data_IF_151805541153
#
_entry.id   IF_151805541153
#
_cell.length_a   1.000
_cell.length_b   1.000
_cell.length_c   1.000
_cell.angle_alpha   90.00
_cell.angle_beta   90.00
_cell.angle_gamma   90.00
#
_symmetry.space_group_name_H-M   'P 1'
#
loop_
_entity.id
_entity.type
_entity.pdbx_description
1 polymer ?
#
# COMPACT_ATOMS: atom_id res chain seq x y z
N UNK A 1 -2.91 8.92 -3.57
CA UNK A 1 -2.34 8.10 -2.14
C UNK A 1 -1.59 6.78 -2.73
N UNK A 2 -3.11 6.09 -2.40
CA UNK A 2 -3.01 4.54 -2.69
C UNK A 2 -1.93 4.43 -4.19
N UNK A 3 -1.64 4.90 -5.61
CA UNK A 3 -0.43 5.35 -6.63
C UNK A 3 0.43 5.43 -5.72
N UNK A 4 0.32 6.52 -4.84
CA UNK A 4 1.94 6.95 -4.59
C UNK A 4 2.25 6.22 -3.28
N UNK A 5 1.72 4.98 -2.94
CA UNK A 5 2.10 4.26 -1.83
C UNK A 5 2.69 3.08 -2.61
N UNK A 6 2.09 2.65 -3.27
CA UNK A 6 2.62 1.62 -4.73
C UNK A 6 4.01 1.59 -5.78
N UNK A 7 3.64 3.14 -6.14
CA UNK A 7 5.15 3.58 -6.98
C UNK A 7 6.15 3.59 -5.82
N UNK A 8 5.66 4.41 -4.43
CA UNK A 8 6.89 4.93 -3.51
C UNK A 8 7.82 3.07 -3.24
N UNK A 9 6.71 2.33 -3.13
CA UNK A 9 7.50 0.94 -3.10
C UNK A 9 8.24 0.07 -3.91
N UNK A 10 7.67 0.09 -5.12
CA UNK A 10 8.43 -0.06 -6.38
C UNK A 10 9.94 0.20 -6.61
N UNK A 11 10.11 1.64 -6.04
CA UNK A 11 11.43 2.27 -6.62
C UNK A 11 12.07 2.13 -5.10
N UNK A 12 11.36 1.97 -4.03
CA UNK A 12 12.17 2.11 -2.98
C UNK A 12 12.72 -0.09 -2.92
N UNK A 13 12.20 -0.91 -2.85
CA UNK A 13 12.67 -2.22 -2.78
C UNK A 13 13.90 -2.30 -4.40
N UNK A 14 13.60 -1.34 -5.65
CA UNK A 14 14.46 -1.36 -6.65
C UNK A 14 15.97 -0.96 -6.28
N UNK A 15 15.83 0.20 -5.79
CA UNK A 15 16.89 1.01 -5.21
C UNK A 15 17.83 -0.44 -4.36
N UNK A 16 17.05 -0.27 -3.35
CA UNK A 16 17.65 -1.53 -2.43
C UNK A 16 18.16 -3.11 -3.32
N UNK A 17 17.48 -3.35 -3.70
CA UNK A 17 17.62 -4.64 -4.67
C UNK A 17 19.06 -4.45 -5.72
N UNK A 18 19.42 -2.91 -6.18
CA UNK A 18 20.31 -2.83 -6.82
C UNK A 18 21.90 -2.71 -5.95
N UNK A 19 21.16 -2.31 -4.87
CA UNK A 19 22.47 -2.10 -3.66
C UNK A 19 23.12 -3.22 -3.11
N UNK A 20 22.07 -4.25 -3.43
CA UNK A 20 22.66 -5.41 -2.41
C UNK A 20 22.96 -6.23 -3.65
N UNK A 21 23.34 -6.12 -5.18
CA UNK A 21 23.85 -6.73 -6.14
C UNK A 21 24.89 -6.39 -6.41
N UNK A 22 25.80 -5.79 -5.43
CA UNK A 22 27.15 -5.47 -5.57
C UNK A 22 28.23 -5.49 -6.84
N UNK A 23 27.69 -5.61 -8.06
CA UNK A 23 28.26 -5.84 -9.26
C UNK A 23 28.41 -4.64 -9.93
N UNK A 24 28.84 -5.07 -11.23
CA UNK A 24 29.66 -4.26 -11.92
C UNK A 24 28.65 -4.08 -13.39
N UNK A 25 28.54 -3.16 -14.19
CA UNK A 25 27.75 -2.12 -14.96
C UNK A 25 27.11 -3.09 -16.35
N UNK A 26 26.90 -4.67 -16.01
CA UNK A 26 26.83 -4.95 -17.01
C UNK A 26 25.53 -6.32 -16.91
N UNK A 27 24.88 -6.38 -15.80
CA UNK A 27 23.49 -6.70 -15.44
C UNK A 27 22.64 -5.84 -15.80
N UNK A 28 21.55 -6.01 -16.93
CA UNK A 28 21.14 -5.05 -17.03
C UNK A 28 20.12 -3.98 -16.25
N UNK A 29 20.16 -2.63 -15.99
CA UNK A 29 19.48 -1.58 -15.71
C UNK A 29 18.37 -1.63 -15.59
N UNK A 30 17.54 -2.26 -15.86
CA UNK A 30 16.00 -2.93 -15.65
C UNK A 30 15.45 -3.20 -14.60
N UNK A 31 14.58 -2.38 -13.73
CA UNK A 31 13.80 -2.81 -12.49
C UNK A 31 13.49 -3.85 -12.51
N UNK A 32 14.05 -4.65 -11.36
CA UNK A 32 13.51 -6.25 -11.00
C UNK A 32 12.36 -6.19 -10.60
N UNK A 33 11.84 -5.23 -9.81
CA UNK A 33 10.30 -4.91 -8.70
C UNK A 33 9.44 -4.03 -10.43
N UNK A 34 8.30 -4.49 -11.06
CA UNK A 34 7.71 -3.97 -11.94
C UNK A 34 6.28 -4.15 -11.61
N UNK A 35 5.41 -3.17 -11.83
CA UNK A 35 3.78 -3.67 -11.73
C UNK A 35 3.20 -4.43 -13.17
N UNK A 36 2.51 -4.70 -12.99
CA UNK A 36 1.52 -5.32 -13.99
C UNK A 36 1.47 -4.60 -14.90
N UNK A 37 1.20 -5.38 -16.45
CA UNK A 37 1.33 -4.84 -17.70
C UNK A 37 -0.72 -4.49 -18.00
N UNK A 38 -0.84 -3.43 -17.62
CA UNK A 38 -1.78 -2.88 -17.91
C UNK A 38 -2.77 -3.17 -19.36
N UNK A 39 -2.37 -3.28 -20.48
CA UNK A 39 -2.92 -4.09 -21.54
C UNK A 39 -2.90 -5.28 -21.50
N UNK A 40 -2.49 -5.95 -20.60
CA UNK A 40 -2.03 -7.66 -20.56
C UNK A 40 -3.08 -8.09 -19.29
N UNK A 41 -3.82 -7.81 -19.44
CA UNK A 41 -5.17 -7.72 -17.66
C UNK A 41 -6.12 -9.57 -18.14
N UNK A 42 -6.24 -9.86 -19.05
CA UNK A 42 -7.30 -10.90 -19.62
C UNK A 42 -6.75 -11.57 -20.29
N UNK A 43 -5.60 -12.56 -20.14
CA UNK A 43 -5.40 -13.41 -18.80
C UNK A 43 -4.10 -12.52 -18.47
N UNK A 44 -4.03 -12.53 -17.48
CA UNK A 44 -3.15 -11.07 -16.73
C UNK A 44 -1.52 -12.07 -16.98
N UNK A 45 -0.74 -11.46 -17.15
CA UNK A 45 0.56 -11.96 -17.56
C UNK A 45 1.74 -11.14 -16.94
N UNK A 46 2.60 -11.65 -16.37
CA UNK A 46 3.65 -11.42 -15.49
C UNK A 46 5.24 -11.52 -16.51
N UNK A 47 6.02 -10.07 -16.20
CA UNK A 47 7.11 -10.21 -16.51
C UNK A 47 8.12 -11.28 -16.44
N UNK A 48 8.80 -11.97 -17.60
CA UNK A 48 9.59 -12.90 -17.44
C UNK A 48 10.71 -11.71 -16.75
N UNK A 49 11.84 -12.18 -15.35
CA UNK A 49 12.76 -12.13 -14.95
C UNK A 49 12.96 -11.22 -13.98
N UNK A 50 11.46 -10.58 -13.47
CA UNK A 50 10.75 -9.69 -12.65
C UNK A 50 10.03 -9.97 -11.67
N UNK A 51 10.23 -9.30 -10.42
CA UNK A 51 8.96 -9.79 -9.53
C UNK A 51 8.07 -7.97 -9.80
N UNK A 52 6.46 -9.35 -10.37
CA UNK A 52 5.71 -8.55 -10.37
C UNK A 52 4.69 -7.79 -9.27
N UNK A 53 4.69 -6.55 -9.07
CA UNK A 53 3.71 -6.30 -7.87
C UNK A 53 2.53 -5.71 -8.05
N UNK A 54 1.27 -6.37 -7.55
CA UNK A 54 0.26 -6.19 -7.65
C UNK A 54 -0.89 -5.95 -6.42
N UNK A 55 -1.72 -5.04 -6.77
CA UNK A 55 -2.96 -4.63 -5.72
C UNK A 55 -3.93 -5.69 -6.16
N UNK A 56 -4.04 -6.70 -4.68
CA UNK A 56 -5.54 -7.51 -5.25
C UNK A 56 -6.64 -7.10 -4.14
N UNK A 57 -6.70 -6.27 -3.12
CA UNK A 57 -7.65 -5.90 -2.30
C UNK A 57 -7.00 -4.75 -1.46
N UNK A 58 -8.13 -3.90 -1.23
CA UNK A 58 -8.05 -2.49 -0.21
C UNK A 58 -9.12 -2.50 0.27
N UNK A 59 -9.09 -2.46 1.91
CA UNK A 59 -10.13 -2.57 2.84
C UNK A 59 -9.68 -1.18 3.58
N UNK A 60 -10.72 -0.74 4.39
CA UNK A 60 -10.47 0.66 5.29
C UNK A 60 -10.53 -0.17 6.29
N UNK A 61 -9.81 0.53 7.12
CA UNK A 61 -9.18 0.09 8.79
C UNK A 61 -10.21 0.72 9.53
N UNK A 62 -11.44 0.35 10.03
CA UNK A 62 -12.44 0.62 11.47
C UNK A 62 -11.65 0.39 12.48
N UNK A 63 -10.94 1.52 13.06
CA UNK A 63 -10.53 1.41 14.25
C UNK A 63 -11.79 1.90 15.31
N UNK A 64 -12.33 1.47 16.06
CA UNK A 64 -13.21 1.78 17.19
C UNK A 64 -12.67 2.54 18.68
N UNK A 65 -13.06 3.62 18.20
CA UNK A 65 -13.77 4.83 19.23
C UNK A 65 -13.02 6.36 18.19
N UNK A 66 -14.70 7.09 18.13
CA UNK A 66 -14.86 8.09 19.23
C UNK A 66 -16.41 8.63 18.88
N UNK A 67 -17.21 9.02 19.90
CA UNK A 67 -18.21 9.35 20.35
C UNK A 67 -19.01 10.14 18.92
N UNK A 68 -17.71 11.03 18.76
CA UNK A 68 -18.67 11.88 17.56
C UNK A 68 -16.88 11.99 16.48
N UNK A 69 -16.65 10.84 15.17
CA UNK A 69 -15.31 10.78 14.69
C UNK A 69 -14.88 12.21 14.13
N UNK A 70 -15.76 13.22 13.88
CA UNK A 70 -15.41 14.37 13.35
C UNK A 70 -15.35 15.69 14.47
N UNK A 71 -15.45 15.59 15.39
CA UNK A 71 -15.36 16.62 16.46
C UNK A 71 -13.96 16.77 17.02
N UNK A 72 -13.82 18.24 16.99
CA UNK A 72 -12.23 18.39 17.25
C UNK A 72 -12.46 19.88 17.83
N UNK A 73 -11.48 20.63 18.46
CA UNK A 73 -11.93 21.80 18.81
C UNK A 73 -10.62 22.89 18.35
N UNK A 74 -10.91 23.67 17.63
CA UNK A 74 -9.55 24.57 17.67
C UNK A 74 -8.62 24.96 18.86
N UNK A 75 -7.43 26.47 18.09
CA UNK A 75 -6.64 26.78 18.89
C UNK A 75 -7.51 27.60 20.22
N UNK A 76 -8.85 28.10 19.64
CA UNK A 76 -9.51 29.13 20.29
C UNK A 76 -10.38 28.27 21.06
N UNK A 77 -11.17 26.93 21.28
CA UNK A 77 -12.00 26.23 21.99
C UNK A 77 -13.27 26.42 21.52
N UNK A 78 -13.06 26.54 19.94
CA UNK A 78 -14.29 26.28 18.94
C UNK A 78 -14.57 24.86 18.48
N UNK A 79 -15.70 24.07 18.42
CA UNK A 79 -16.21 23.36 17.78
C UNK A 79 -15.74 23.04 16.31
N UNK A 80 -15.05 22.47 15.74
CA UNK A 80 -14.30 21.99 14.08
C UNK A 80 -15.07 20.78 13.93
N UNK A 81 -15.75 20.64 12.76
CA UNK A 81 -15.54 19.19 12.23
C UNK A 81 -14.50 19.07 11.33
N UNK A 82 -13.59 17.94 11.44
CA UNK A 82 -12.68 17.62 10.63
C UNK A 82 -12.83 15.84 10.47
N UNK A 83 -12.30 15.63 8.87
CA UNK A 83 -12.86 13.93 8.36
C UNK A 83 -11.54 13.50 9.39
N UNK A 84 -11.72 12.52 10.19
CA UNK A 84 -11.23 11.92 10.48
C UNK A 84 -9.53 11.17 9.77
N UNK A 85 -8.63 10.59 9.99
CA UNK A 85 -7.47 10.35 9.60
C UNK A 85 -8.25 8.77 8.43
N UNK A 86 -7.71 8.63 7.20
CA UNK A 86 -8.27 7.50 6.96
C UNK A 86 -6.79 6.47 6.95
N UNK A 87 -7.31 4.94 7.35
CA UNK A 87 -6.66 4.33 7.14
C UNK A 87 -6.79 3.12 6.46
N UNK A 88 -6.10 2.57 5.12
CA UNK A 88 -6.19 1.69 4.71
C UNK A 88 -5.49 0.44 4.88
N UNK A 89 -5.73 -0.96 4.62
CA UNK A 89 -4.92 -1.97 4.19
C UNK A 89 -4.91 -2.12 2.57
N UNK A 90 -3.95 -2.13 2.31
CA UNK A 90 -2.96 -2.43 0.64
C UNK A 90 -2.90 -4.04 0.85
N UNK A 91 -3.78 -5.23 0.46
CA UNK A 91 -3.05 -6.17 0.11
C UNK A 91 -2.51 -6.25 -1.30
N UNK A 92 -0.97 -6.19 -1.29
CA UNK A 92 -0.16 -6.02 -2.42
C UNK A 92 0.52 -7.55 -2.56
N UNK A 93 0.38 -7.84 -3.57
CA UNK A 93 1.09 -9.38 -4.15
C UNK A 93 2.26 -9.22 -4.80
N UNK A 94 3.85 -9.78 -4.46
CA UNK A 94 4.53 -9.86 -5.06
C UNK A 94 4.91 -11.19 -5.68
N UNK A 95 4.95 -10.81 -6.98
CA UNK A 95 4.90 -12.47 -7.80
C UNK A 95 6.44 -12.72 -8.60
N UNK A 96 6.84 -13.80 -8.19
CA UNK A 96 8.07 -13.96 -9.01
C UNK A 96 7.89 -14.56 -9.94
N UNK A 97 8.35 -14.87 -11.09
CA UNK A 97 8.67 -15.21 -12.89
C UNK A 97 9.98 -15.28 -13.32
N UNK A 98 11.07 -16.01 -12.76
CA UNK A 98 12.16 -16.45 -13.54
C UNK A 98 12.23 -17.94 -14.56
N UNK A 99 13.15 -17.71 -15.49
CA UNK A 99 13.26 -19.23 -15.77
C UNK A 99 14.23 -19.90 -14.84
N UNK A 100 14.97 -19.14 -14.05
CA UNK A 100 15.92 -20.04 -13.22
C UNK A 100 15.05 -19.90 -12.06
N UNK A 101 14.21 -20.68 -11.35
CA UNK A 101 13.29 -20.59 -9.65
C UNK A 101 14.23 -20.10 -8.72
N UNK A 102 15.32 -20.45 -8.85
CA UNK A 102 15.99 -20.00 -7.45
C UNK A 102 16.33 -18.51 -7.10
N UNK A 103 16.30 -18.08 -8.58
CA UNK A 103 16.88 -16.51 -8.82
C UNK A 103 15.35 -15.70 -8.11
N UNK A 104 14.38 -16.46 -8.60
CA UNK A 104 12.99 -15.76 -7.91
C UNK A 104 12.53 -15.92 -6.09
N UNK A 105 13.29 -17.11 -5.80
CA UNK A 105 13.50 -17.20 -4.42
C UNK A 105 14.10 -16.19 -3.78
N UNK A 106 15.38 -16.19 -4.66
CA UNK A 106 16.28 -15.28 -3.88
C UNK A 106 15.95 -13.62 -3.79
N UNK A 107 15.25 -13.33 -4.72
CA UNK A 107 14.96 -11.93 -4.94
C UNK A 107 13.11 -12.16 -3.93
N UNK A 108 12.69 -12.96 -3.67
CA UNK A 108 11.39 -13.04 -3.21
C UNK A 108 12.06 -13.01 -1.12
N UNK A 109 13.04 -13.64 -1.32
CA UNK A 109 13.91 -13.50 0.35
C UNK A 109 14.32 -12.08 0.41
N UNK A 110 14.79 -11.63 -0.77
CA UNK A 110 15.49 -10.19 -0.28
C UNK A 110 14.34 -9.18 0.00
N UNK A 111 13.10 -9.50 -0.33
CA UNK A 111 11.82 -8.39 -0.21
C UNK A 111 11.73 -8.33 1.37
N UNK A 112 11.68 -9.82 1.60
CA UNK A 112 10.73 -10.63 2.99
C UNK A 112 12.31 -9.90 3.77
N UNK A 113 13.51 -10.19 3.48
CA UNK A 113 14.73 -9.52 4.53
C UNK A 113 14.54 -8.38 4.39
N UNK A 114 14.23 -7.53 3.59
CA UNK A 114 14.29 -5.82 3.82
C UNK A 114 12.74 -5.31 4.47
N UNK A 115 11.97 -6.21 4.36
CA UNK A 115 10.62 -5.44 4.99
C UNK A 115 10.52 -6.30 6.49
N UNK A 116 11.07 -7.12 6.50
CA UNK A 116 11.67 -7.34 8.18
C UNK A 116 12.49 -6.54 8.96
N UNK A 117 13.17 -6.07 8.56
CA UNK A 117 14.08 -4.86 9.05
C UNK A 117 13.51 -3.71 8.49
N UNK A 118 12.93 -3.20 8.11
CA UNK A 118 12.11 -2.26 7.91
C UNK A 118 10.60 -2.37 7.64
N UNK A 119 10.09 -2.17 8.96
CA UNK A 119 8.97 -2.68 9.28
C UNK A 119 7.95 -1.46 8.95
N UNK A 120 8.70 -0.13 8.90
CA UNK A 120 7.62 0.89 9.31
C UNK A 120 8.84 1.86 8.07
N UNK A 121 7.73 2.44 7.19
CA UNK A 121 8.19 3.36 6.19
C UNK A 121 7.76 4.63 6.21
N UNK A 122 8.61 5.71 6.80
CA UNK A 122 7.93 7.16 7.40
C UNK A 122 8.82 8.13 7.10
N UNK A 123 8.66 9.66 7.23
CA UNK A 123 9.65 10.65 6.41
C UNK A 123 10.66 10.14 7.34
N UNK A 124 11.05 9.83 8.19
CA UNK A 124 12.56 9.68 8.74
C UNK A 124 13.14 8.94 7.83
N UNK A 125 12.77 7.38 7.84
CA UNK A 125 13.51 6.02 6.64
C UNK A 125 13.32 6.39 5.67
N UNK A 126 11.87 7.07 5.07
CA UNK A 126 11.92 7.25 3.86
C UNK A 126 11.39 8.66 3.65
N UNK A 127 12.66 9.54 3.22
CA UNK A 127 12.31 10.72 2.90
C UNK A 127 11.68 11.23 1.33
N UNK A 128 11.14 10.18 0.36
CA UNK A 128 10.26 10.14 -0.78
C UNK A 128 9.23 9.85 -0.68
N UNK A 129 8.65 9.53 0.44
CA UNK A 129 7.36 9.00 0.75
C UNK A 129 6.37 10.42 0.53
N UNK A 130 5.19 10.41 -0.38
CA UNK A 130 4.64 11.15 -0.52
C UNK A 130 4.12 12.10 0.69
N UNK A 131 4.02 13.36 0.67
CA UNK A 131 3.15 14.16 2.03
C UNK A 131 2.57 13.73 2.91
N UNK A 132 1.61 13.41 1.95
CA UNK A 132 -0.46 13.24 2.28
C UNK A 132 0.16 11.85 3.13
N UNK A 133 0.95 10.90 2.67
CA UNK A 133 1.28 9.49 3.48
C UNK A 133 2.29 10.04 4.84
N UNK A 134 1.53 9.80 5.76
CA UNK A 134 2.19 9.58 7.16
C UNK A 134 3.21 8.46 7.08
N UNK A 135 2.62 7.68 6.91
CA UNK A 135 3.43 6.19 7.02
C UNK A 135 2.89 4.98 6.16
N UNK A 136 3.55 4.19 6.18
CA UNK A 136 3.30 2.71 5.45
C UNK A 136 4.10 1.27 6.49
N UNK A 137 3.25 0.56 6.82
CA UNK A 137 3.68 -0.48 7.56
C UNK A 137 3.16 -1.85 6.92
N UNK A 138 4.37 -2.34 7.06
CA UNK A 138 4.67 -3.88 6.07
C UNK A 138 4.34 -5.16 6.78
N UNK A 139 3.20 -5.74 6.67
CA UNK A 139 3.09 -7.01 7.22
C UNK A 139 2.88 -8.23 6.13
N UNK A 140 3.66 -8.93 6.49
CA UNK A 140 3.41 -10.19 5.57
C UNK A 140 2.39 -10.95 6.23
N UNK A 141 1.23 -11.13 4.84
CA UNK A 141 0.06 -12.29 5.40
C UNK A 141 -0.02 -13.51 4.46
N UNK A 142 0.14 -14.77 5.73
CA UNK A 142 -0.19 -16.06 4.96
C UNK A 142 -1.53 -16.60 4.75
N UNK A 143 -1.48 -16.42 3.83
CA UNK A 143 -3.21 -17.27 2.93
C UNK A 143 -3.21 -18.44 2.96
N UNK A 144 -4.20 -19.17 3.74
CA UNK A 144 -4.53 -20.38 3.64
C UNK A 144 -4.53 -21.23 2.20
N UNK A 145 -4.12 -22.27 2.10
CA UNK A 145 -4.40 -22.96 0.74
C UNK A 145 -5.42 -22.57 -0.48
N UNK A 146 -6.23 -22.65 -0.04
CA UNK A 146 -7.90 -22.52 -0.34
C UNK A 146 -7.79 -20.77 -1.01
N UNK A 147 -7.29 -20.23 0.25
CA UNK A 147 -8.00 -18.57 -0.53
C UNK A 147 -6.30 -18.54 -1.06
N UNK A 148 -5.47 -19.41 -1.14
CA UNK A 148 -4.34 -18.75 -2.62
C UNK A 148 -5.07 -19.03 -3.47
N UNK A 149 -5.83 -20.83 -3.48
CA UNK A 149 -5.92 -21.29 -4.93
C UNK A 149 -7.21 -20.32 -5.63
N UNK A 150 -8.25 -19.62 -4.78
CA UNK A 150 -8.92 -18.63 -4.78
C UNK A 150 -8.27 -17.08 -5.58
N UNK A 151 -7.36 -16.89 -5.30
CA UNK A 151 -6.64 -15.48 -5.34
C UNK A 151 -5.95 -15.67 -7.26
N UNK A 152 -5.34 -17.05 -7.20
CA UNK A 152 -5.18 -17.57 -8.44
C UNK A 152 -5.64 -17.88 -9.70
N UNK A 153 -7.21 -18.09 -9.05
CA UNK A 153 -8.19 -18.39 -9.36
C UNK A 153 -8.76 -17.66 -10.27
N UNK A 154 -8.71 -16.48 -9.47
CA UNK A 154 -9.45 -14.83 -9.61
C UNK A 154 -8.60 -14.42 -10.90
N UNK A 155 -7.11 -14.65 -11.05
CA UNK A 155 -6.61 -14.07 -11.56
C UNK A 155 -6.18 -14.69 -12.82
N UNK A 156 -7.04 -15.93 -13.16
CA UNK A 156 -7.15 -16.34 -14.29
C UNK A 156 -5.53 -17.16 -14.79
N UNK A 157 -4.76 -17.48 -14.20
CA UNK A 157 -3.30 -17.89 -14.37
C UNK A 157 -2.71 -18.78 -13.51
N UNK A 158 -2.00 -19.12 -13.98
CA UNK A 158 -1.09 -20.58 -12.93
C UNK A 158 -0.38 -20.03 -12.26
N UNK A 159 -0.21 -20.77 -11.23
CA UNK A 159 0.61 -20.62 -10.03
C UNK A 159 1.75 -19.53 -10.22
N UNK A 160 2.64 -18.77 -9.31
CA UNK A 160 3.71 -18.58 -9.61
C UNK A 160 4.10 -18.08 -8.00
N UNK A 161 5.57 -18.34 -7.82
CA UNK A 161 5.87 -18.13 -6.48
C UNK A 161 5.72 -16.69 -5.90
N UNK A 162 5.11 -16.35 -4.69
CA UNK A 162 4.99 -15.06 -4.29
C UNK A 162 4.48 -15.04 -3.00
N UNK A 163 4.73 -13.68 -2.53
CA UNK A 163 4.65 -12.84 -1.21
C UNK A 163 3.54 -12.21 -1.38
N UNK A 164 2.65 -12.28 -0.18
CA UNK A 164 1.16 -11.25 -0.10
C UNK A 164 1.70 -10.47 1.47
N UNK A 165 1.81 -9.04 1.09
CA UNK A 165 2.01 -8.33 2.30
C UNK A 165 0.65 -7.24 2.22
N UNK A 166 0.33 -7.50 4.07
CA UNK A 166 -1.05 -6.04 4.00
C UNK A 166 -0.51 -5.04 4.48
N UNK A 167 -0.20 -3.86 3.82
CA UNK A 167 0.62 -2.39 3.54
C UNK A 167 -0.59 -1.76 4.60
N UNK A 168 -0.07 -1.20 5.93
CA UNK A 168 -1.30 -0.01 6.42
C UNK A 168 -0.56 0.82 6.17
N UNK A 169 -1.70 1.82 5.15
CA UNK A 169 -1.92 2.80 4.98
C UNK A 169 -1.94 3.61 5.84
N UNK A 170 -1.49 4.78 6.21
CA UNK A 170 -1.84 5.64 7.33
C UNK A 170 -1.39 7.41 6.38
N UNK A 171 -3.20 7.96 6.28
CA UNK A 171 -3.10 9.39 5.49
C UNK A 171 -3.08 10.57 6.69
N UNK A 172 -2.59 11.54 6.02
CA UNK A 172 -2.77 12.54 7.06
C UNK A 172 -4.50 13.25 6.73
N UNK A 173 -5.07 13.74 7.58
CA UNK A 173 -6.39 14.21 7.39
C UNK A 173 -6.22 16.01 6.81
N UNK A 174 -6.65 15.54 5.67
CA UNK A 174 -6.96 17.22 4.74
C UNK A 174 -7.41 18.16 5.36
N UNK A 175 -6.67 19.21 5.93
CA UNK A 175 -6.99 20.30 6.79
C UNK A 175 -8.00 21.13 5.90
N UNK A 176 -7.94 21.21 4.72
CA UNK A 176 -9.32 22.27 3.85
C UNK A 176 -10.42 21.46 3.40
N UNK A 177 -10.73 19.74 3.74
CA UNK A 177 -11.93 18.99 3.49
C UNK A 177 -12.90 19.70 4.67
N UNK A 178 -13.00 20.33 5.68
CA UNK A 178 -13.85 20.52 6.21
C UNK A 178 -13.41 22.10 7.38
N UNK A 179 -13.79 22.55 6.64
CA UNK A 179 -14.59 23.56 7.57
C UNK A 179 -16.20 23.91 6.84
N UNK A 180 -16.93 22.98 8.02
CA UNK A 180 -18.53 23.12 7.84
C UNK A 180 -18.72 23.49 8.89
N UNK A 181 -19.60 24.60 8.73
CA UNK A 181 -20.34 25.81 10.05
C UNK A 181 -20.85 24.80 10.77
N UNK A 182 -20.49 24.50 11.86
CA UNK A 182 -21.75 24.12 12.83
C UNK A 182 -22.91 24.75 13.04
N UNK A 183 -23.91 24.08 12.27
CA UNK A 183 -25.28 24.53 12.46
C UNK A 183 -25.62 24.70 13.39
N UNK A 184 -26.31 26.24 13.93
CA UNK A 184 -26.34 26.07 15.83
C UNK A 184 -27.81 26.26 15.68
N UNK A 185 -28.78 26.45 15.02
CA UNK A 185 -30.24 26.28 15.32
C UNK A 185 -31.25 25.70 14.06
N UNK A 186 -31.76 24.79 14.33
CA UNK A 186 -32.95 24.79 13.52
C UNK A 186 -34.32 25.96 14.08
N UNK A 187 -34.49 26.94 13.80
CA UNK A 187 -36.11 27.24 13.97
C UNK A 187 -36.42 26.77 13.40
N UNK A 188 -37.74 25.97 13.87
CA UNK A 188 -38.92 25.13 13.62
C UNK A 188 -40.07 26.16 13.69
N UNK A 189 -40.34 26.68 12.87
CA UNK A 189 -41.70 28.11 12.46
C UNK A 189 -42.68 26.88 12.40
N UNK A 190 -43.21 27.12 13.82
CA UNK A 190 -44.88 26.42 13.65
C UNK A 190 -45.88 27.59 13.53
N UNK A 191 -46.18 28.10 12.23
CA UNK A 191 -47.06 28.97 12.21
C UNK A 191 -48.44 28.55 12.60
N UNK A 192 -49.38 29.35 13.54
CA UNK A 192 -50.39 29.13 14.05
C UNK A 192 -51.93 28.89 13.15
#
# INVERSE_FOLDING_TARGET
MIGEALIFLKHHLNERLTAQAGGAPSESLEDKVVFVDGERMDPITFKLGAITTLLINVEEEKVLRDADPYARVDASGAPLRTQPTLRLNLYVLFVARFKQYEHGLDYLGRIIQHFQSHKILDHQSAPALDDRIAKLIMELQTLAFSEQNEVWNALRTTYHPSVLYRVKLVAFSDPDAARVPVIRSVVAGVSP
#
